data_IF_460811544606
#
_entry.id   IF_460811544606
#
_cell.length_a   1.000
_cell.length_b   1.000
_cell.length_c   1.000
_cell.angle_alpha   90.00
_cell.angle_beta   90.00
_cell.angle_gamma   90.00
#
_symmetry.space_group_name_H-M   'P 1'
#
loop_
_entity.id
_entity.type
_entity.pdbx_description
1 polymer ?
#
# COMPACT_ATOMS: atom_id res chain seq x y z
N UNK A 1 -20.11 1.32 -4.12
CA UNK A 1 -19.72 2.91 -5.16
C UNK A 1 -18.99 2.36 -6.28
N UNK A 2 -19.80 0.77 -6.93
CA UNK A 2 -18.92 0.74 -8.27
C UNK A 2 -19.62 1.16 -9.95
N UNK A 3 -20.69 1.45 -9.79
CA UNK A 3 -21.36 1.87 -10.45
C UNK A 3 -20.86 3.29 -11.85
N UNK A 4 -20.33 4.16 -10.73
CA UNK A 4 -19.72 5.21 -11.77
C UNK A 4 -18.54 4.98 -12.25
N UNK A 5 -17.76 4.48 -12.43
CA UNK A 5 -16.13 3.93 -12.99
C UNK A 5 -16.49 3.15 -13.77
N UNK A 6 -17.67 1.94 -13.80
CA UNK A 6 -17.53 0.97 -14.79
C UNK A 6 -18.48 1.52 -16.36
N UNK A 7 -19.00 3.02 -15.73
CA UNK A 7 -19.70 3.52 -16.88
C UNK A 7 -18.82 4.70 -17.21
N UNK A 8 -18.12 5.34 -16.27
CA UNK A 8 -17.09 6.23 -17.03
C UNK A 8 -16.19 5.26 -18.32
N UNK A 9 -15.88 3.82 -17.61
CA UNK A 9 -14.55 3.46 -18.70
C UNK A 9 -15.34 3.11 -20.31
N UNK A 10 -16.60 2.32 -19.38
CA UNK A 10 -17.46 2.01 -21.26
C UNK A 10 -17.81 3.08 -21.98
N UNK A 11 -17.46 4.27 -21.88
CA UNK A 11 -18.36 6.00 -22.19
C UNK A 11 -16.48 6.06 -22.62
N UNK A 12 -15.74 6.37 -22.12
CA UNK A 12 -14.09 6.42 -22.74
C UNK A 12 -13.83 5.34 -23.52
N UNK A 13 -14.08 4.32 -23.58
CA UNK A 13 -13.80 3.12 -24.71
C UNK A 13 -14.72 3.60 -25.77
N UNK A 14 -16.17 3.58 -25.83
CA UNK A 14 -17.04 3.93 -26.58
C UNK A 14 -16.62 5.78 -27.24
N UNK A 15 -15.68 6.84 -26.88
CA UNK A 15 -15.56 7.91 -26.87
C UNK A 15 -13.94 7.72 -27.86
N UNK A 16 -12.92 6.67 -27.34
CA UNK A 16 -11.92 6.33 -27.86
C UNK A 16 -12.00 5.72 -29.04
N UNK A 17 -12.51 4.36 -29.06
CA UNK A 17 -12.92 3.62 -30.40
C UNK A 17 -12.98 4.42 -31.64
N UNK A 18 -14.17 5.07 -31.73
CA UNK A 18 -15.06 5.53 -32.68
C UNK A 18 -14.23 6.43 -33.64
N UNK A 19 -13.25 7.39 -33.09
CA UNK A 19 -12.18 8.33 -33.41
C UNK A 19 -10.98 7.49 -33.72
N UNK A 20 -10.83 6.46 -33.26
CA UNK A 20 -9.35 5.93 -33.70
C UNK A 20 -10.17 4.82 -34.67
N UNK A 21 -10.58 4.65 -34.70
CA UNK A 21 -11.34 3.38 -36.12
C UNK A 21 -11.20 4.24 -37.10
N UNK A 22 -11.91 5.30 -37.06
CA UNK A 22 -12.13 6.06 -37.85
C UNK A 22 -10.54 6.95 -38.70
N UNK A 23 -9.86 7.39 -38.00
CA UNK A 23 -8.52 7.72 -38.49
C UNK A 23 -7.85 6.70 -39.37
N UNK A 24 -7.74 5.19 -38.81
CA UNK A 24 -7.29 4.07 -38.95
C UNK A 24 -7.95 3.55 -40.61
N UNK A 25 -9.29 3.52 -40.72
CA UNK A 25 -9.48 3.40 -42.18
C UNK A 25 -9.31 4.45 -43.16
N UNK A 26 -9.37 5.87 -42.37
CA UNK A 26 -8.53 7.17 -43.48
C UNK A 26 -7.56 6.67 -43.75
N UNK A 27 -6.64 6.60 -42.95
CA UNK A 27 -5.06 5.95 -43.21
C UNK A 27 -4.62 4.99 -44.14
N UNK A 28 -5.78 3.60 -43.98
CA UNK A 28 -5.84 2.75 -44.97
C UNK A 28 -6.50 2.86 -46.25
N UNK A 29 -7.28 4.12 -46.46
CA UNK A 29 -7.50 4.15 -47.95
C UNK A 29 -7.03 5.08 -48.54
N UNK A 30 -6.00 5.51 -48.07
CA UNK A 30 -4.63 6.76 -48.18
C UNK A 30 -3.45 6.46 -48.52
N UNK A 31 -3.11 4.96 -47.45
CA UNK A 31 -1.55 4.80 -47.55
C UNK A 31 -1.56 2.93 -48.22
N UNK A 32 -1.07 2.91 -49.06
CA UNK A 32 -1.04 1.35 -49.97
C UNK A 32 -0.60 0.05 -48.83
N UNK A 33 0.58 0.53 -48.26
CA UNK A 33 1.54 0.18 -47.66
C UNK A 33 1.07 -0.10 -46.11
N UNK A 34 0.40 0.83 -45.88
CA UNK A 34 -0.50 0.70 -44.52
C UNK A 34 -1.58 0.09 -43.91
N UNK A 35 -2.76 0.16 -45.67
CA UNK A 35 -3.56 -1.06 -45.96
C UNK A 35 -2.97 -2.47 -45.62
N UNK A 36 -1.99 -3.02 -47.03
CA UNK A 36 -0.91 -4.09 -46.46
C UNK A 36 -0.82 -4.78 -45.49
N UNK A 37 -0.42 -3.83 -44.13
CA UNK A 37 0.14 -4.13 -43.28
C UNK A 37 -0.98 -4.52 -42.41
N UNK A 38 -2.23 -3.88 -42.19
CA UNK A 38 -3.24 -3.57 -41.00
C UNK A 38 -4.18 -5.19 -42.10
N UNK A 39 -4.32 -5.22 -43.53
CA UNK A 39 -4.29 -6.44 -43.86
C UNK A 39 -3.91 -7.71 -43.57
N UNK A 40 -2.47 -7.06 -43.14
CA UNK A 40 -2.00 -8.59 -42.88
C UNK A 40 -1.60 -9.04 -41.40
N UNK A 41 -2.30 -8.11 -40.64
CA UNK A 41 -2.02 -8.28 -39.06
C UNK A 41 -3.51 -9.11 -38.98
N UNK A 42 -4.66 -8.51 -40.22
CA UNK A 42 -6.34 -9.12 -40.04
C UNK A 42 -5.86 -10.94 -40.30
N UNK A 43 -5.59 -10.89 -41.32
CA UNK A 43 -5.35 -12.59 -42.06
C UNK A 43 -4.37 -12.88 -40.82
N UNK A 44 -3.27 -13.26 -40.41
CA UNK A 44 -2.60 -13.53 -38.86
C UNK A 44 -3.53 -14.03 -37.88
N UNK A 45 -3.97 -12.75 -37.70
CA UNK A 45 -5.18 -12.52 -36.51
C UNK A 45 -6.46 -13.69 -36.64
N UNK A 46 -6.51 -14.07 -37.65
CA UNK A 46 -8.04 -14.94 -38.27
C UNK A 46 -7.13 -16.17 -38.13
N UNK A 47 -6.01 -16.22 -39.36
CA UNK A 47 -5.68 -17.69 -39.02
C UNK A 47 -5.61 -18.01 -37.77
N UNK A 48 -5.04 -17.69 -36.85
CA UNK A 48 -4.83 -17.88 -35.72
C UNK A 48 -6.16 -18.45 -34.81
N UNK A 49 -6.88 -17.49 -34.62
CA UNK A 49 -8.25 -17.84 -34.28
C UNK A 49 -8.62 -19.06 -34.36
N UNK A 50 -8.97 -18.79 -35.99
CA UNK A 50 -9.43 -20.62 -36.58
C UNK A 50 -8.77 -21.72 -36.42
N UNK A 51 -7.20 -21.43 -36.25
CA UNK A 51 -6.20 -22.53 -35.32
C UNK A 51 -6.49 -23.10 -34.40
N UNK A 52 -6.44 -22.07 -33.38
CA UNK A 52 -7.19 -22.14 -32.12
C UNK A 52 -8.40 -22.90 -31.74
N UNK A 53 -9.61 -22.26 -32.20
CA UNK A 53 -10.79 -22.78 -32.80
C UNK A 53 -11.05 -24.26 -32.95
N UNK A 54 -10.07 -24.86 -34.26
CA UNK A 54 -10.31 -26.43 -34.83
C UNK A 54 -9.65 -27.05 -33.77
N UNK A 55 -8.65 -26.56 -33.05
CA UNK A 55 -7.56 -27.43 -32.19
C UNK A 55 -8.45 -27.83 -30.77
N UNK A 56 -9.17 -26.34 -30.19
CA UNK A 56 -10.05 -26.83 -28.93
C UNK A 56 -11.36 -27.96 -29.23
N UNK A 57 -11.78 -27.67 -30.42
CA UNK A 57 -13.32 -28.35 -31.04
C UNK A 57 -12.67 -29.60 -31.73
N UNK A 58 -11.53 -30.33 -31.73
CA UNK A 58 -10.89 -31.69 -32.25
C UNK A 58 -12.02 -31.75 -33.93
N UNK A 59 -11.95 -30.30 -34.98
CA UNK A 59 -12.05 -30.57 -35.92
C UNK A 59 -10.99 -31.02 -36.32
N UNK A 60 -10.78 -31.52 -38.09
CA UNK A 60 -9.62 -30.96 -38.86
C UNK A 60 -8.90 -29.88 -39.07
N UNK A 61 -7.65 -29.96 -38.54
CA UNK A 61 -7.18 -28.88 -38.65
C UNK A 61 -6.61 -28.85 -40.55
N UNK A 62 -6.84 -29.03 -41.43
CA UNK A 62 -6.32 -29.46 -42.83
C UNK A 62 -7.10 -28.93 -43.75
N UNK A 63 -8.02 -28.16 -43.56
CA UNK A 63 -8.72 -27.41 -44.12
C UNK A 63 -8.33 -26.04 -44.63
N UNK A 64 -7.83 -25.64 -45.83
CA UNK A 64 -7.15 -23.84 -46.11
C UNK A 64 -8.13 -23.33 -45.57
N UNK A 65 -7.83 -22.12 -44.81
CA UNK A 65 -8.46 -20.91 -44.59
C UNK A 65 -8.49 -19.93 -45.29
N UNK A 66 -9.76 -19.86 -45.92
CA UNK A 66 -10.16 -18.83 -46.81
C UNK A 66 -9.82 -17.39 -46.45
N UNK A 67 -8.79 -16.75 -47.37
CA UNK A 67 -8.68 -15.48 -46.88
C UNK A 67 -9.65 -14.54 -46.36
N UNK A 68 -9.77 -13.68 -45.45
CA UNK A 68 -11.06 -11.96 -45.58
C UNK A 68 -10.93 -11.39 -46.84
N UNK A 69 -12.00 -11.24 -47.39
CA UNK A 69 -12.91 -9.97 -48.02
C UNK A 69 -11.48 -8.36 -47.73
N UNK A 70 -11.34 -7.97 -48.30
CA UNK A 70 -9.78 -7.00 -48.21
C UNK A 70 -10.81 -6.06 -47.57
N UNK A 71 -12.29 -5.82 -47.76
CA UNK A 71 -13.00 -4.53 -46.55
C UNK A 71 -12.75 -5.25 -45.28
N UNK A 72 -13.13 -6.17 -44.93
CA UNK A 72 -13.73 -7.27 -44.06
C UNK A 72 -12.46 -6.71 -43.23
N UNK A 73 -11.30 -7.21 -43.73
CA UNK A 73 -9.95 -7.24 -43.31
C UNK A 73 -9.34 -5.85 -42.94
N UNK A 74 -9.76 -5.19 -43.24
CA UNK A 74 -9.42 -3.09 -43.23
C UNK A 74 -9.95 -3.25 -41.72
N UNK A 75 -11.39 -3.96 -41.54
CA UNK A 75 -12.39 -3.53 -40.47
C UNK A 75 -11.66 -4.28 -39.25
N UNK A 76 -11.51 -5.81 -39.83
CA UNK A 76 -11.20 -6.60 -38.27
C UNK A 76 -9.76 -5.84 -37.67
N UNK A 77 -8.60 -5.69 -38.36
CA UNK A 77 -7.70 -4.75 -37.94
C UNK A 77 -7.69 -3.48 -37.27
N UNK A 78 -8.67 -2.96 -37.65
CA UNK A 78 -9.27 -1.59 -37.37
C UNK A 78 -9.83 -1.47 -35.83
N UNK A 79 -10.50 -2.63 -35.47
CA UNK A 79 -11.19 -2.69 -34.47
C UNK A 79 -10.00 -3.13 -33.50
N UNK A 80 -9.36 -4.51 -34.30
CA UNK A 80 -8.07 -4.96 -33.34
C UNK A 80 -7.46 -4.18 -32.54
N UNK A 81 -6.83 -3.14 -33.27
CA UNK A 81 -5.36 -2.09 -33.26
C UNK A 81 -6.72 -1.51 -32.16
N UNK A 82 -7.88 -0.29 -32.57
CA UNK A 82 -8.84 0.51 -31.56
C UNK A 82 -8.54 -0.37 -30.11
N UNK A 83 -9.00 -1.61 -30.19
CA UNK A 83 -9.32 -2.25 -28.95
C UNK A 83 -7.57 -2.35 -27.72
N UNK A 84 -6.52 -3.21 -28.73
CA UNK A 84 -5.06 -3.13 -28.37
C UNK A 84 -4.60 -1.51 -27.99
N UNK A 85 -5.17 -0.89 -28.17
CA UNK A 85 -4.59 0.73 -27.85
C UNK A 85 -5.23 1.43 -26.81
N UNK A 86 -6.50 1.26 -26.13
CA UNK A 86 -7.43 1.45 -25.12
C UNK A 86 -6.69 0.82 -24.36
N UNK A 87 -6.56 -0.67 -24.19
CA UNK A 87 -6.27 -1.96 -23.57
C UNK A 87 -4.75 -1.32 -23.33
N UNK A 88 -3.70 -0.60 -23.86
CA UNK A 88 -2.26 -0.58 -23.47
C UNK A 88 -2.00 0.58 -23.03
N UNK A 89 -3.43 1.78 -22.90
CA UNK A 89 -3.18 2.59 -22.03
C UNK A 89 -4.29 2.72 -21.17
N UNK A 90 -4.92 1.54 -20.63
CA UNK A 90 -5.31 1.22 -19.34
C UNK A 90 -4.35 0.22 -18.64
N UNK A 91 -3.76 -0.41 -19.36
CA UNK A 91 -2.98 -1.14 -18.40
C UNK A 91 -1.83 -0.23 -18.32
N UNK A 92 -1.10 0.70 -19.01
CA UNK A 92 0.11 1.71 -18.37
C UNK A 92 -0.52 2.67 -17.41
N UNK A 93 -2.16 2.85 -17.39
CA UNK A 93 -2.47 3.80 -16.00
C UNK A 93 -2.36 2.81 -15.44
N UNK A 94 -2.99 1.61 -15.28
CA UNK A 94 -2.55 0.68 -14.08
C UNK A 94 -1.18 0.58 -13.23
N UNK A 95 -0.05 0.05 -14.29
CA UNK A 95 1.27 0.01 -14.05
C UNK A 95 1.67 1.23 -12.85
N UNK A 96 1.21 2.88 -13.71
CA UNK A 96 1.69 3.95 -12.88
C UNK A 96 1.15 4.24 -11.83
N UNK A 97 -0.45 3.91 -11.04
CA UNK A 97 -0.77 3.94 -10.06
C UNK A 97 -0.15 2.72 -9.30
N UNK A 98 0.07 1.67 -9.38
CA UNK A 98 0.96 0.86 -8.71
C UNK A 98 2.13 1.55 -8.72
N UNK A 99 3.07 1.67 -9.36
CA UNK A 99 4.10 2.92 -9.12
C UNK A 99 4.34 3.75 -8.01
N UNK A 100 2.96 4.66 -8.66
CA UNK A 100 2.90 5.70 -7.99
C UNK A 100 2.69 5.53 -6.17
N UNK A 101 1.61 4.68 -5.94
CA UNK A 101 1.31 3.66 -5.02
C UNK A 101 2.36 3.30 -4.32
N UNK A 102 3.08 2.43 -4.34
CA UNK A 102 4.26 2.10 -3.85
C UNK A 102 5.36 2.88 -3.03
N UNK A 103 5.76 4.14 -4.19
CA UNK A 103 6.47 5.55 -3.39
C UNK A 103 5.52 6.02 -2.58
N UNK A 104 4.18 5.79 -2.26
CA UNK A 104 3.43 6.38 -1.39
C UNK A 104 3.56 5.43 -0.06
N UNK A 105 2.90 4.06 -0.28
CA UNK A 105 2.95 3.59 1.17
C UNK A 105 4.74 3.59 1.54
N UNK A 106 5.74 3.72 0.76
CA UNK A 106 7.08 3.42 1.85
C UNK A 106 6.82 4.73 2.20
N UNK A 107 6.84 5.90 1.84
CA UNK A 107 6.77 7.42 3.04
C UNK A 107 6.08 6.82 4.33
N UNK A 108 4.57 6.30 3.90
CA UNK A 108 3.93 6.13 4.93
C UNK A 108 4.42 4.82 6.20
N UNK A 109 5.21 4.34 5.65
CA UNK A 109 5.95 2.94 6.31
C UNK A 109 7.44 3.38 6.77
N UNK A 110 8.09 4.68 6.54
CA UNK A 110 8.95 5.23 7.05
C UNK A 110 8.65 6.30 8.29
N UNK A 111 7.16 7.20 8.06
CA UNK A 111 7.00 7.84 8.59
C UNK A 111 6.44 6.99 10.10
N UNK A 112 5.72 5.93 10.06
CA UNK A 112 5.37 4.68 11.21
C UNK A 112 6.24 4.57 11.76
N UNK A 113 7.76 3.88 11.24
CA UNK A 113 8.70 3.59 12.12
C UNK A 113 9.26 4.88 12.57
N UNK A 114 9.35 6.24 12.60
CA UNK A 114 9.88 7.22 12.88
C UNK A 114 9.13 7.15 14.24
N UNK A 115 7.22 6.98 13.97
CA UNK A 115 6.61 7.48 15.23
C UNK A 115 6.87 6.40 16.49
N UNK A 116 7.29 5.19 16.04
CA UNK A 116 7.54 4.21 16.83
C UNK A 116 8.85 4.01 17.14
N UNK A 117 9.67 4.37 16.75
CA UNK A 117 11.29 4.84 17.63
C UNK A 117 11.16 5.89 18.00
N UNK A 118 10.15 7.14 18.39
CA UNK A 118 9.83 8.41 19.11
C UNK A 118 9.07 7.57 20.19
N UNK A 119 8.24 6.88 20.50
CA UNK A 119 7.51 6.08 21.09
C UNK A 119 8.27 5.11 22.66
N UNK A 120 8.95 4.41 21.77
CA UNK A 120 10.63 3.82 22.13
C UNK A 120 11.03 4.32 23.25
N UNK A 121 11.43 5.52 22.76
CA UNK A 121 12.59 6.56 23.28
C UNK A 121 11.59 6.97 24.51
N UNK A 122 10.46 8.19 24.58
CA UNK A 122 9.40 8.19 25.38
C UNK A 122 9.65 6.82 26.86
N UNK A 123 9.22 6.12 26.06
CA UNK A 123 8.99 4.86 27.35
C UNK A 123 10.34 4.50 27.71
N UNK A 124 11.48 4.76 27.41
CA UNK A 124 13.11 4.42 27.56
C UNK A 124 13.09 5.19 28.99
N UNK A 125 12.66 6.70 28.56
CA UNK A 125 12.88 8.41 29.46
C UNK A 125 11.91 8.01 30.35
N UNK A 126 10.77 7.59 30.41
CA UNK A 126 9.75 7.37 31.48
C UNK A 126 10.24 6.09 32.31
N UNK A 127 11.04 5.57 31.91
CA UNK A 127 11.51 3.83 32.52
C UNK A 127 12.38 4.42 33.89
N UNK A 128 13.58 5.16 33.22
CA UNK A 128 14.55 6.16 34.22
C UNK A 128 13.95 7.04 34.58
N UNK A 129 13.02 7.93 34.39
CA UNK A 129 12.17 8.28 35.41
C UNK A 129 11.35 7.62 36.73
N UNK A 130 11.04 6.37 36.06
CA UNK A 130 10.67 5.58 37.25
C UNK A 130 11.67 5.16 38.12
N UNK A 131 13.11 5.20 37.60
CA UNK A 131 13.52 4.49 38.45
C UNK A 131 14.37 5.34 39.25
N UNK A 132 14.50 6.48 39.03
CA UNK A 132 15.37 7.63 39.98
C UNK A 132 14.20 7.93 41.01
N UNK A 133 12.91 7.70 40.87
CA UNK A 133 11.85 7.97 41.56
C UNK A 133 11.97 6.67 42.73
N UNK A 134 11.82 5.67 42.46
CA UNK A 134 12.09 4.41 43.48
C UNK A 134 13.56 5.12 44.30
N UNK A 135 14.34 4.96 43.34
CA UNK A 135 16.09 5.54 44.22
C UNK A 135 15.48 6.99 45.35
N UNK A 136 14.98 7.45 44.92
CA UNK A 136 14.79 8.88 46.28
C UNK A 136 14.04 8.57 47.05
N UNK A 137 12.86 7.65 46.73
CA UNK A 137 11.66 6.81 47.78
C UNK A 137 12.57 6.29 48.69
N UNK A 138 13.75 5.12 48.14
CA UNK A 138 14.10 4.34 49.28
C UNK A 138 15.06 5.38 50.17
N UNK A 139 15.83 6.44 49.60
CA UNK A 139 16.32 7.28 50.08
C UNK A 139 16.04 7.96 51.34
N UNK A 140 14.68 8.44 51.12
CA UNK A 140 13.03 8.66 52.31
C UNK A 140 13.17 8.24 53.30
N UNK A 141 12.78 6.92 52.87
CA UNK A 141 12.34 5.75 53.84
C UNK A 141 13.59 4.87 54.38
N UNK A 142 15.19 4.95 54.17
CA UNK A 142 15.90 4.99 54.81
C UNK A 142 16.23 6.61 56.07
N UNK A 143 16.43 7.43 55.29
CA UNK A 143 16.15 8.86 56.11
C UNK A 143 14.95 8.85 57.57
N UNK A 144 13.73 8.72 57.07
CA UNK A 144 12.85 8.28 57.68
C UNK A 144 12.93 7.08 59.17
N UNK A 145 13.24 5.87 58.62
CA UNK A 145 13.83 4.72 60.01
C UNK A 145 15.01 5.41 60.63
N UNK A 146 15.99 6.18 59.83
CA UNK A 146 17.24 6.31 61.14
C UNK A 146 16.68 7.81 61.42
N UNK A 147 16.41 8.54 61.19
CA UNK A 147 15.09 9.45 62.28
C UNK A 147 14.26 9.04 63.17
N UNK A 148 13.71 7.89 63.01
CA UNK A 148 12.50 7.61 63.81
C UNK A 148 13.57 6.76 64.72
N UNK A 149 14.81 6.31 64.58
CA UNK A 149 15.65 5.36 65.67
C UNK A 149 16.10 6.15 66.52
N UNK A 150 16.37 7.70 65.69
CA UNK A 150 17.24 8.73 66.68
C UNK A 150 16.21 9.14 67.23
N UNK A 151 14.60 9.52 67.20
CA UNK A 151 13.52 10.16 67.69
C UNK A 151 13.46 8.84 68.99
N UNK A 152 13.12 8.27 68.94
CA UNK A 152 12.69 7.31 69.71
C UNK A 152 13.99 6.85 71.11
N UNK A 153 15.31 7.07 70.34
CA UNK A 153 16.21 6.94 71.62
C UNK A 153 16.90 8.30 72.56
N UNK A 154 16.00 9.48 71.49
CA UNK A 154 16.06 10.56 72.53
C UNK A 154 14.65 10.87 72.83
N UNK A 155 13.46 9.74 73.42
CA UNK A 155 12.38 9.90 73.84
C UNK A 155 12.73 9.08 75.38
N UNK A 156 13.52 7.79 74.88
CA UNK A 156 14.27 7.33 76.05
C UNK A 156 15.43 7.58 77.01
N UNK A 157 16.02 8.58 76.50
CA UNK A 157 17.12 9.44 76.87
C UNK A 157 16.30 10.49 78.31
N UNK A 158 15.36 10.84 77.73
CA UNK A 158 14.95 11.82 78.94
C UNK A 158 13.88 11.57 79.75
N UNK A 159 13.76 9.96 79.78
CA UNK A 159 13.04 9.70 81.00
C UNK A 159 14.20 8.86 81.63
N UNK A 160 15.53 9.10 81.21
CA UNK A 160 16.04 8.24 82.46
C UNK A 160 16.92 9.21 83.49
N UNK A 161 16.68 10.63 83.27
CA UNK A 161 17.39 11.70 84.24
C UNK A 161 16.66 12.34 85.41
N UNK A 162 15.66 11.54 85.93
CA UNK A 162 14.88 12.40 87.17
C UNK A 162 14.61 10.24 87.73
N UNK A 163 16.04 10.67 88.82
CA UNK A 163 15.25 9.90 90.05
C UNK A 163 16.58 9.10 90.53
N UNK A 164 16.99 10.04 92.22
CA UNK A 164 17.42 10.07 92.76
C UNK A 164 17.63 10.88 94.15
N UNK A 165 17.48 11.27 95.17
CA UNK A 165 17.52 11.60 96.47
C UNK A 165 16.51 12.30 97.02
N UNK A 166 15.56 11.98 97.85
CA UNK A 166 15.40 11.87 99.36
C UNK A 166 15.91 12.88 100.28
N UNK A 167 15.44 13.44 101.62
CA UNK A 167 14.00 12.86 102.19
C UNK A 167 13.88 14.01 103.46
N UNK A 168 12.76 13.28 103.70
CA UNK A 168 11.80 13.31 105.11
C UNK A 168 12.39 14.63 106.17
N UNK A 169 11.44 14.62 107.72
CA UNK A 169 10.33 14.42 107.82
C UNK A 169 9.85 16.26 108.83
N UNK A 170 8.51 15.75 108.68
CA UNK A 170 7.80 16.18 110.22
C UNK A 170 6.04 16.52 109.79
#
# INVERSE_FOLDING_TARGET
MALPVAKLGTLALRTLSKPIASRLKNQAAVHPKFRNFIVAIAQINHRITTKIQRRIYGHATDVEIRPLDEQKAVQAATDLIGEAFIFSVAVAALIFEVQRSARSEARKEEARKQELEELKQREDSLAKELEDLKLKLNEIERLAKGRGLTGILNLKGVHGAEGGKAATPA
#
